data_IF_571946515810
#
_entry.id   IF_571946515810
#
_cell.length_a   1.000
_cell.length_b   1.000
_cell.length_c   1.000
_cell.angle_alpha   90.00
_cell.angle_beta   90.00
_cell.angle_gamma   90.00
#
_symmetry.space_group_name_H-M   'P 1'
#
loop_
_entity.id
_entity.type
_entity.pdbx_description
1 polymer ?
#
# COMPACT_ATOMS: atom_id res chain seq x y z
N UNK A 1 -2.27 4.13 -10.54
CA UNK A 1 -2.34 4.37 -9.89
C UNK A 1 -0.82 4.57 -8.98
N UNK A 2 0.10 5.25 -8.71
CA UNK A 2 1.32 5.19 -7.76
C UNK A 2 0.83 5.30 -6.18
N UNK A 3 2.25 4.76 -5.84
CA UNK A 3 2.05 4.90 -4.18
C UNK A 3 3.42 4.92 -3.81
N UNK A 4 3.78 5.72 -2.50
CA UNK A 4 4.98 5.61 -2.17
C UNK A 4 4.88 4.77 -0.41
N UNK A 5 5.42 3.92 -0.21
CA UNK A 5 5.49 3.33 1.09
C UNK A 5 7.00 3.53 2.04
N UNK A 6 6.37 4.16 3.10
CA UNK A 6 7.80 4.66 4.17
C UNK A 6 7.80 4.03 5.42
N UNK A 7 8.98 3.25 5.27
CA UNK A 7 8.59 2.53 6.97
C UNK A 7 9.51 2.93 7.74
N UNK A 8 9.08 3.45 9.44
CA UNK A 8 9.69 4.24 10.09
C UNK A 8 10.08 3.31 11.25
N UNK A 9 11.46 2.86 11.89
CA UNK A 9 11.83 2.00 12.84
C UNK A 9 11.83 2.57 14.24
N UNK A 10 11.23 2.46 14.98
CA UNK A 10 11.28 2.91 16.53
C UNK A 10 11.39 2.03 17.46
N UNK A 11 12.07 2.83 18.54
CA UNK A 11 12.42 1.89 19.81
C UNK A 11 10.74 2.08 20.55
N UNK A 12 10.63 0.47 20.90
CA UNK A 12 8.85 1.04 21.36
C UNK A 12 9.27 2.44 22.74
N UNK A 13 10.10 2.29 23.38
CA UNK A 13 10.41 3.09 24.63
C UNK A 13 10.31 5.11 24.13
N UNK A 14 10.35 5.39 22.94
CA UNK A 14 10.25 6.62 21.97
C UNK A 14 8.35 6.69 22.10
N UNK A 15 7.89 5.59 22.09
CA UNK A 15 5.91 6.46 22.58
C UNK A 15 5.69 6.08 24.26
N UNK A 16 5.44 7.11 24.24
CA UNK A 16 4.55 7.30 25.95
C UNK A 16 3.59 5.94 26.40
N UNK A 17 2.71 5.81 25.03
CA UNK A 17 1.61 5.04 24.96
C UNK A 17 1.47 4.40 23.15
N UNK A 18 1.50 3.15 22.98
CA UNK A 18 1.59 2.42 21.77
C UNK A 18 0.40 2.20 21.49
N UNK A 19 -0.54 2.59 20.55
CA UNK A 19 -1.87 2.30 20.32
C UNK A 19 -1.74 1.37 19.78
N UNK A 20 -3.21 0.59 20.00
CA UNK A 20 -3.69 -0.86 20.20
C UNK A 20 -3.95 -0.86 18.24
N UNK A 21 -4.71 -2.33 18.22
CA UNK A 21 -4.85 -1.86 16.41
C UNK A 21 -3.88 -2.37 15.65
N UNK A 22 -4.15 -2.40 14.42
CA UNK A 22 -3.29 -2.96 13.44
C UNK A 22 -2.67 -1.79 12.15
N UNK A 23 -3.63 -0.73 12.58
CA UNK A 23 -3.13 0.51 11.60
C UNK A 23 -4.38 1.72 11.97
N UNK A 24 -4.29 2.70 11.04
CA UNK A 24 -5.17 3.70 10.89
C UNK A 24 -5.09 4.35 9.78
N UNK A 25 -6.54 4.53 9.03
CA UNK A 25 -6.75 5.34 7.79
C UNK A 25 -6.88 6.90 8.02
N UNK A 26 -6.59 7.78 6.96
CA UNK A 26 -6.28 9.17 7.37
C UNK A 26 -7.47 9.79 6.22
N UNK A 27 -8.34 10.69 6.64
CA UNK A 27 -8.87 11.63 5.26
C UNK A 27 -8.43 11.92 4.16
N UNK A 28 -8.85 12.09 3.19
CA UNK A 28 -8.71 12.41 2.35
C UNK A 28 -7.88 14.19 2.94
N UNK A 29 -6.67 14.40 2.19
CA UNK A 29 -6.38 15.99 2.60
C UNK A 29 -5.28 16.09 4.30
N UNK A 30 -5.38 14.91 4.68
CA UNK A 30 -4.75 15.26 6.10
C UNK A 30 -3.23 15.22 6.20
N UNK A 31 -2.85 16.45 6.54
CA UNK A 31 -1.29 16.76 6.25
C UNK A 31 -0.89 17.45 5.02
N UNK A 32 -2.05 17.61 4.44
CA UNK A 32 -1.65 18.33 2.93
C UNK A 32 -0.69 17.79 1.98
N UNK A 33 -0.20 16.18 2.00
CA UNK A 33 1.01 15.69 1.67
C UNK A 33 0.77 14.57 1.39
N UNK A 34 -0.80 13.91 0.57
CA UNK A 34 -1.51 12.93 0.53
C UNK A 34 -1.37 11.87 1.38
N UNK A 35 -1.09 11.58 2.57
CA UNK A 35 -0.75 10.46 3.30
C UNK A 35 -2.40 9.90 3.32
N UNK A 36 -2.58 8.47 3.53
CA UNK A 36 -3.35 7.60 3.29
C UNK A 36 -3.33 6.71 4.50
N UNK A 37 -2.56 6.01 4.83
CA UNK A 37 -2.85 5.11 5.69
C UNK A 37 -1.77 5.35 6.29
N UNK A 38 -1.75 4.59 7.83
CA UNK A 38 -0.54 3.70 8.74
C UNK A 38 -0.91 2.61 9.13
N UNK A 39 0.22 1.70 9.32
CA UNK A 39 -0.16 0.05 9.45
C UNK A 39 1.03 0.11 10.81
N UNK A 40 0.71 -0.65 11.76
CA UNK A 40 1.38 -1.42 12.93
C UNK A 40 1.31 -2.67 12.72
N UNK A 41 2.95 -2.09 12.09
CA UNK A 41 3.66 -3.81 11.02
C UNK A 41 3.79 -4.96 12.03
N UNK A 42 4.47 -4.44 13.60
CA UNK A 42 4.66 -5.24 14.71
C UNK A 42 3.40 -5.82 15.14
N UNK A 43 2.49 -5.12 15.35
CA UNK A 43 0.95 -5.46 15.64
C UNK A 43 0.39 -6.56 14.53
N UNK A 44 0.63 -6.37 13.20
CA UNK A 44 -0.25 -6.64 12.02
C UNK A 44 0.48 -8.03 11.73
N UNK A 45 1.79 -8.40 12.15
CA UNK A 45 2.66 -9.06 11.92
C UNK A 45 3.27 -9.84 13.19
N UNK A 46 2.83 -10.55 13.99
CA UNK A 46 3.81 -11.49 14.95
C UNK A 46 4.95 -12.13 14.91
N UNK A 47 6.13 -11.43 15.12
CA UNK A 47 7.77 -12.31 15.31
C UNK A 47 8.13 -11.59 14.38
N UNK A 48 7.59 -10.70 13.39
CA UNK A 48 8.82 -9.76 12.17
C UNK A 48 9.21 -8.44 13.11
N UNK A 49 8.93 -8.60 14.10
CA UNK A 49 9.68 -7.13 14.72
C UNK A 49 9.85 -7.62 16.03
N UNK A 50 11.46 -7.18 16.70
CA UNK A 50 11.87 -7.18 17.97
C UNK A 50 10.48 -6.56 18.96
N UNK A 51 10.70 -7.59 19.72
CA UNK A 51 9.48 -7.03 21.20
C UNK A 51 10.48 -5.43 21.60
N UNK A 52 10.93 -4.61 21.83
CA UNK A 52 11.69 -3.26 22.06
C UNK A 52 12.08 -2.73 21.06
N UNK A 53 11.36 -3.08 19.83
CA UNK A 53 11.15 -1.88 18.80
C UNK A 53 9.57 -1.63 18.38
N UNK A 54 9.61 -0.81 17.24
CA UNK A 54 8.28 -0.59 16.44
C UNK A 54 8.30 -0.27 15.08
N UNK A 55 7.31 -1.33 14.36
CA UNK A 55 7.87 -0.65 12.95
C UNK A 55 6.58 -0.07 12.08
N UNK A 56 6.36 0.75 11.35
CA UNK A 56 5.20 1.40 11.43
C UNK A 56 5.61 1.82 9.87
N UNK A 57 4.53 1.70 8.63
CA UNK A 57 4.85 1.63 7.68
C UNK A 57 3.62 2.77 7.13
N UNK A 58 3.95 4.05 6.73
CA UNK A 58 2.94 4.54 6.11
C UNK A 58 3.05 4.78 4.63
N UNK A 59 1.86 4.57 4.38
CA UNK A 59 1.28 4.64 2.45
C UNK A 59 0.69 6.46 2.11
N UNK A 60 1.65 6.51 1.26
CA UNK A 60 1.27 8.00 0.24
C UNK A 60 0.59 7.53 -0.89
N UNK A 61 -0.46 8.74 -0.94
CA UNK A 61 -0.72 8.68 -2.86
C UNK A 61 0.01 9.65 -3.07
N UNK A 62 1.40 10.12 -3.90
CA UNK A 62 1.72 11.14 -4.15
C UNK A 62 1.16 12.16 -4.98
N UNK A 63 1.08 13.39 -4.58
CA UNK A 63 0.26 14.83 -4.92
C UNK A 63 0.92 15.14 -5.61
N UNK A 64 0.38 15.40 -7.11
CA UNK A 64 1.22 16.54 -8.08
C UNK A 64 2.28 15.57 -8.94
N UNK A 65 3.47 16.12 -8.29
CA UNK A 65 5.31 15.43 -8.82
C UNK A 65 5.71 15.09 -7.42
N UNK A 66 4.99 14.90 -6.57
CA UNK A 66 5.69 14.59 -5.10
C UNK A 66 6.24 13.12 -5.60
N UNK A 67 6.21 12.48 -6.92
CA UNK A 67 6.59 11.07 -6.77
C UNK A 67 7.98 11.17 -7.24
N UNK A 68 8.43 12.28 -7.98
CA UNK A 68 9.26 12.12 -8.77
C UNK A 68 10.10 13.35 -8.10
N UNK A 69 9.70 14.29 -8.08
CA UNK A 69 10.37 15.96 -7.01
C UNK A 69 10.71 15.47 -5.57
N UNK A 70 10.13 14.64 -4.90
CA UNK A 70 10.75 14.87 -3.70
C UNK A 70 11.79 13.42 -3.16
N UNK A 71 12.92 14.02 -2.62
CA UNK A 71 13.70 12.80 -2.17
C UNK A 71 13.16 12.08 -0.95
N UNK A 72 13.60 10.35 -0.90
CA UNK A 72 13.59 9.81 0.22
C UNK A 72 13.72 10.78 1.41
N UNK A 73 14.48 11.48 1.60
CA UNK A 73 14.91 11.85 2.85
C UNK A 73 13.45 12.88 3.53
N UNK A 74 12.59 13.55 2.24
CA UNK A 74 11.55 14.39 2.32
C UNK A 74 10.20 12.90 2.91
N UNK A 75 10.51 12.44 1.90
CA UNK A 75 9.49 11.44 2.16
C UNK A 75 9.27 10.84 3.48
N UNK A 76 10.43 10.49 4.34
CA UNK A 76 10.80 9.97 5.55
C UNK A 76 10.40 11.19 6.54
N UNK A 77 10.68 12.13 6.49
CA UNK A 77 10.46 13.57 7.04
C UNK A 77 9.01 13.80 7.24
N UNK A 78 8.17 13.70 6.14
CA UNK A 78 7.12 14.31 6.13
C UNK A 78 6.11 12.88 6.84
N UNK A 79 6.54 11.52 6.85
CA UNK A 79 5.73 10.49 7.42
C UNK A 79 5.95 10.54 8.83
N UNK A 80 7.30 11.00 9.49
CA UNK A 80 7.79 10.83 10.78
C UNK A 80 6.79 12.14 11.59
N UNK A 81 6.67 13.31 10.81
CA UNK A 81 6.14 14.32 11.57
C UNK A 81 4.48 14.04 11.26
N UNK A 82 4.07 13.49 10.75
CA UNK A 82 3.08 12.65 10.33
C UNK A 82 2.17 12.09 11.35
N UNK A 83 3.05 11.02 11.86
CA UNK A 83 3.17 10.46 12.91
C UNK A 83 3.09 10.61 14.11
N UNK A 84 4.30 11.60 14.21
CA UNK A 84 4.19 12.58 15.71
C UNK A 84 3.14 13.26 15.94
N UNK A 85 1.94 14.00 14.56
CA UNK A 85 0.57 14.38 14.96
C UNK A 85 -0.35 13.31 15.64
N UNK A 86 -0.33 12.12 15.59
CA UNK A 86 -1.34 11.46 15.38
C UNK A 86 -0.79 10.06 16.90
N UNK A 87 0.42 10.14 16.96
CA UNK A 87 0.92 9.08 17.78
C UNK A 87 1.73 9.44 19.13
N UNK A 88 1.93 9.40 20.32
CA UNK A 88 2.96 9.61 21.31
C UNK A 88 4.30 9.51 21.26
N UNK A 89 5.02 9.58 20.65
CA UNK A 89 6.42 9.66 19.69
C UNK A 89 7.17 10.81 19.85
N UNK A 90 8.43 10.38 20.70
CA UNK A 90 9.06 11.01 20.82
C UNK A 90 10.48 10.84 20.36
N UNK A 91 11.03 11.99 19.51
CA UNK A 91 12.50 11.62 18.80
C UNK A 91 12.50 11.44 17.33
N UNK A 92 13.38 10.92 16.76
CA UNK A 92 13.13 10.86 15.34
C UNK A 92 13.84 9.05 15.34
N UNK A 93 13.04 8.53 14.02
CA UNK A 93 12.98 7.00 14.02
C UNK A 93 14.73 6.87 14.07
N UNK A 94 14.83 5.51 13.89
CA UNK A 94 16.29 4.89 14.21
C UNK A 94 16.18 4.67 12.83
N UNK A 95 15.22 4.28 12.00
CA UNK A 95 15.98 3.71 10.48
C UNK A 95 14.66 4.36 9.57
N UNK A 96 14.68 4.45 8.40
CA UNK A 96 13.57 4.66 7.61
C UNK A 96 14.24 4.07 6.28
N UNK A 97 13.26 3.53 5.36
CA UNK A 97 13.21 2.68 3.99
C UNK A 97 12.28 3.46 3.22
N UNK A 98 12.50 4.12 2.26
CA UNK A 98 11.22 4.45 1.23
C UNK A 98 11.26 3.76 0.09
N UNK A 99 10.21 3.12 -0.73
CA UNK A 99 10.01 2.48 -1.89
C UNK A 99 8.32 3.05 -2.29
N UNK A 100 8.87 3.30 -3.63
CA UNK A 100 8.14 3.93 -4.61
C UNK A 100 7.54 2.99 -5.98
N UNK A 101 6.08 3.25 -5.76
CA UNK A 101 5.40 2.18 -6.73
C UNK A 101 4.75 3.35 -7.65
N UNK A 102 5.75 3.30 -9.17
CA UNK A 102 5.02 4.05 -9.92
C UNK A 102 4.21 3.43 -10.63
N UNK A 103 2.83 3.86 -10.50
CA UNK A 103 1.56 3.44 -11.50
C UNK A 103 1.67 1.82 -11.39
N UNK A 104 1.65 1.43 -10.06
CA UNK A 104 1.74 -0.03 -9.72
C UNK A 104 0.46 -0.67 -9.16
N UNK A 105 -0.45 -0.02 -9.16
CA UNK A 105 -1.59 -0.13 -8.73
C UNK A 105 -2.91 -0.06 -9.88
N UNK A 106 -3.67 -0.84 -10.21
CA UNK A 106 -4.70 -0.49 -11.32
C UNK A 106 -6.11 0.58 -10.45
N UNK A 107 -6.48 0.99 -11.57
CA UNK A 107 -7.16 1.98 -11.57
C UNK A 107 -8.62 1.73 -11.81
N UNK A 108 -10.01 0.88 -11.26
CA UNK A 108 -11.16 0.38 -11.25
C UNK A 108 -12.29 1.66 -11.76
N UNK A 109 -12.46 1.82 -12.74
CA UNK A 109 -13.64 2.42 -13.37
C UNK A 109 -14.94 2.28 -12.95
N UNK A 110 -16.28 3.05 -13.20
CA UNK A 110 -17.16 2.09 -13.10
C UNK A 110 -17.73 1.07 -14.17
N UNK A 111 -16.76 1.54 -15.21
CA UNK A 111 -16.66 0.76 -16.17
C UNK A 111 -15.79 -0.40 -16.79
N UNK A 112 -15.16 -0.64 -15.61
CA UNK A 112 -13.71 -1.20 -15.55
C UNK A 112 -14.20 -2.74 -16.09
N UNK A 113 -15.30 -3.31 -15.26
CA UNK A 113 -15.44 -4.50 -15.25
C UNK A 113 -16.61 -4.82 -16.59
N UNK A 114 -16.93 -4.22 -16.97
CA UNK A 114 -17.85 -4.53 -18.42
C UNK A 114 -16.34 -4.32 -19.09
N UNK A 115 -15.51 -3.67 -19.42
CA UNK A 115 -14.11 -3.21 -20.47
C UNK A 115 -13.62 -4.86 -20.36
N UNK A 116 -13.51 -5.17 -19.51
CA UNK A 116 -12.25 -6.39 -18.64
C UNK A 116 -13.40 -7.90 -19.19
N UNK A 117 -14.21 -7.58 -19.31
CA UNK A 117 -15.26 -8.92 -19.83
C UNK A 117 -15.22 -8.58 -21.30
N UNK A 118 -15.46 -8.02 -21.63
CA UNK A 118 -15.63 -7.85 -23.32
C UNK A 118 -13.92 -7.60 -23.82
N UNK A 119 -13.41 -7.25 -23.01
CA UNK A 119 -11.48 -7.69 -23.99
C UNK A 119 -11.44 -9.51 -23.31
N UNK A 120 -12.26 -10.06 -22.32
CA UNK A 120 -11.67 -11.07 -22.23
C UNK A 120 -12.44 -12.41 -23.36
N UNK A 121 -13.95 -11.59 -23.78
CA UNK A 121 -15.10 -12.32 -24.89
C UNK A 121 -13.84 -12.23 -26.25
N UNK A 122 -13.39 -10.60 -26.07
CA UNK A 122 -12.76 -10.70 -27.45
C UNK A 122 -11.60 -11.67 -27.40
N UNK A 123 -10.41 -11.45 -26.62
CA UNK A 123 -9.60 -12.81 -26.64
C UNK A 123 -9.46 -14.06 -26.92
N UNK A 124 -10.57 -14.38 -26.05
CA UNK A 124 -11.07 -15.67 -26.12
C UNK A 124 -11.05 -16.60 -27.57
N UNK A 125 -11.65 -15.36 -28.67
CA UNK A 125 -11.41 -15.66 -30.13
C UNK A 125 -10.24 -16.06 -30.46
N UNK A 126 -9.49 -15.50 -29.95
CA UNK A 126 -7.91 -15.46 -30.19
C UNK A 126 -7.27 -17.05 -29.57
N UNK A 127 -8.20 -17.61 -29.05
CA UNK A 127 -7.49 -18.41 -27.64
C UNK A 127 -6.49 -18.22 -26.85
N UNK A 128 -6.53 -16.30 -26.50
CA UNK A 128 -5.94 -15.58 -25.83
C UNK A 128 -6.46 -15.73 -23.97
N UNK A 129 -5.79 -15.92 -23.31
CA UNK A 129 -6.34 -15.80 -21.95
C UNK A 129 -5.67 -14.56 -21.06
N UNK A 130 -6.38 -14.07 -20.37
CA UNK A 130 -5.99 -13.13 -19.44
C UNK A 130 -6.12 -13.39 -18.11
N UNK A 131 -5.43 -13.18 -16.90
CA UNK A 131 -5.68 -13.33 -15.69
C UNK A 131 -4.79 -12.43 -14.78
N UNK A 132 -5.52 -11.90 -13.40
CA UNK A 132 -4.69 -11.29 -12.99
C UNK A 132 -5.64 -10.02 -11.85
N UNK A 133 -4.81 -8.92 -11.02
CA UNK A 133 -5.48 -8.22 -10.45
C UNK A 133 -6.08 -7.11 -11.22
N UNK A 134 -5.30 -6.98 -12.48
CA UNK A 134 -5.60 -5.32 -13.50
C UNK A 134 -6.99 -5.49 -14.14
N UNK A 135 -6.98 -7.38 -13.95
CA UNK A 135 -8.94 -7.56 -14.89
C UNK A 135 -9.71 -8.11 -14.03
N UNK A 136 -9.50 -8.70 -12.74
CA UNK A 136 -10.79 -8.87 -11.98
C UNK A 136 -11.19 -8.81 -10.70
N UNK A 137 -10.51 -7.64 -10.40
CA UNK A 137 -10.09 -7.13 -9.09
C UNK A 137 -9.12 -7.11 -8.03
N UNK A 138 -8.83 -5.67 -7.11
CA UNK A 138 -7.65 -5.71 -6.35
C UNK A 138 -7.73 -6.46 -5.80
N UNK A 139 -6.57 -7.24 -5.29
CA UNK A 139 -5.81 -8.34 -4.10
C UNK A 139 -5.69 -9.25 -4.46
N UNK A 140 -4.45 -10.13 -3.88
CA UNK A 140 -4.52 -11.61 -4.18
C UNK A 140 -5.73 -12.78 -4.33
N UNK A 141 -6.80 -12.48 -3.66
CA UNK A 141 -7.67 -13.29 -3.85
C UNK A 141 -8.38 -12.76 -5.54
N UNK A 142 -8.40 -12.37 -5.69
CA UNK A 142 -8.82 -11.83 -7.05
C UNK A 142 -7.99 -11.91 -7.76
N UNK A 143 -6.79 -12.30 -8.28
CA UNK A 143 -5.40 -12.34 -8.99
C UNK A 143 -5.93 -14.23 -8.82
N UNK A 144 -5.59 -14.72 -7.92
CA UNK A 144 -5.86 -16.21 -7.58
C UNK A 144 -7.27 -16.98 -8.06
N UNK A 145 -8.50 -16.48 -7.79
CA UNK A 145 -9.24 -16.40 -8.72
C UNK A 145 -9.73 -16.47 -10.40
N UNK A 146 -9.11 -15.54 -10.69
CA UNK A 146 -8.72 -15.03 -11.61
C UNK A 146 -8.26 -16.41 -12.61
N UNK A 147 -6.59 -16.60 -12.38
CA UNK A 147 -5.69 -17.38 -12.46
C UNK A 147 -6.72 -18.89 -12.80
N UNK A 148 -7.58 -19.37 -11.56
CA UNK A 148 -7.92 -20.38 -11.65
C UNK A 148 -9.10 -20.74 -12.84
N UNK A 149 -10.01 -19.48 -12.99
CA UNK A 149 -11.01 -19.30 -14.01
C UNK A 149 -9.88 -19.55 -15.40
N UNK A 150 -9.15 -18.86 -15.66
CA UNK A 150 -8.04 -19.16 -16.85
C UNK A 150 -7.58 -20.82 -16.74
N UNK A 151 -7.14 -21.10 -16.04
CA UNK A 151 -6.82 -22.35 -15.68
C UNK A 151 -7.66 -23.69 -16.08
N UNK A 152 -8.52 -23.83 -15.44
CA UNK A 152 -10.01 -24.44 -15.43
C UNK A 152 -10.72 -24.85 -17.20
N UNK A 153 -10.60 -23.03 -18.02
CA UNK A 153 -10.87 -22.86 -19.34
C UNK A 153 -9.68 -24.20 -20.34
N UNK A 154 -8.46 -24.18 -20.03
CA UNK A 154 -7.35 -24.56 -20.55
C UNK A 154 -7.08 -26.45 -20.31
N UNK A 155 -8.15 -26.62 -19.47
CA UNK A 155 -8.50 -28.21 -18.88
C UNK A 155 -7.11 -28.72 -17.91
N UNK A 156 -6.47 -27.62 -16.83
CA UNK A 156 -5.31 -27.87 -16.44
C UNK A 156 -5.92 -28.23 -14.95
#
# INVERSE_FOLDING_TARGET
MSNVSVNLLYRRSQFRSYPPGSGLIFPEGFAGVGLRALSLVDHKFAGRVPAELALLRVFFRPVGDALTAWTDARFASEAAQAIARVLPVQGEPERTWVSRWADALPVFSPDHKAQAAALDQALQALDIHVAGSAFHGAGIDAAVASAEIVAARLGA
#
